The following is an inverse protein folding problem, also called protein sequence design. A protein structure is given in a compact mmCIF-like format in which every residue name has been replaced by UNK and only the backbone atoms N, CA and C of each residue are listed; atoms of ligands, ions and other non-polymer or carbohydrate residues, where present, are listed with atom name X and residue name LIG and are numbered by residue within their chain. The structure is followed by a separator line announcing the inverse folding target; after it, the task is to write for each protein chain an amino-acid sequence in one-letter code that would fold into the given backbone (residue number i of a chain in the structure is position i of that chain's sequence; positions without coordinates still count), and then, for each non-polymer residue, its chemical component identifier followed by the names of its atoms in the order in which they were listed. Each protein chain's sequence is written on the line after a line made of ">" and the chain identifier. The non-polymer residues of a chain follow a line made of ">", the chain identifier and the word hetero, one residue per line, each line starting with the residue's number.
data_IF_045257746901
#
_entry.id   IF_045257746901
#
_cell.length_a   1.000
_cell.length_b   1.000
_cell.length_c   1.000
_cell.angle_alpha   90.00
_cell.angle_beta   90.00
_cell.angle_gamma   90.00
#
_symmetry.space_group_name_H-M   'P 1'
#
loop_
_entity.id
_entity.type
_entity.pdbx_description
1 polymer ?
#
# COMPACT_ATOMS: atom_id res chain seq x y z
N UNK A 1 -62.83 79.04 55.77
CA UNK A 1 -63.28 77.78 56.44
C UNK A 1 -62.97 76.71 55.42
N UNK A 2 -62.34 76.28 54.71
CA UNK A 2 -62.35 74.63 54.28
C UNK A 2 -63.10 75.10 52.57
N UNK A 3 -62.18 74.68 51.63
CA UNK A 3 -61.03 74.01 51.43
C UNK A 3 -61.55 72.64 50.65
N UNK A 4 -61.89 72.29 49.66
CA UNK A 4 -61.53 70.66 49.14
C UNK A 4 -62.16 70.64 47.40
N UNK A 5 -60.33 70.76 47.13
CA UNK A 5 -60.42 69.66 45.89
C UNK A 5 -61.06 69.79 44.81
N UNK A 6 -61.16 70.69 44.16
CA UNK A 6 -61.10 70.30 42.40
C UNK A 6 -59.92 69.96 41.90
N UNK A 7 -60.02 68.57 41.82
CA UNK A 7 -58.43 67.73 41.18
C UNK A 7 -59.10 66.87 39.97
N UNK A 8 -60.09 67.04 39.93
CA UNK A 8 -60.54 66.88 38.60
C UNK A 8 -60.20 67.68 37.75
N UNK A 9 -59.62 68.41 37.42
CA UNK A 9 -58.79 69.15 36.10
C UNK A 9 -58.57 68.05 34.97
N UNK A 10 -59.31 67.56 34.41
CA UNK A 10 -59.73 66.96 33.24
C UNK A 10 -58.23 67.14 32.25
N UNK A 11 -57.09 66.32 32.47
CA UNK A 11 -56.58 66.08 31.58
C UNK A 11 -56.45 66.82 29.91
N UNK A 12 -56.29 67.27 28.84
CA UNK A 12 -57.05 67.43 27.82
C UNK A 12 -56.63 66.11 27.27
N UNK A 13 -57.64 65.45 26.52
CA UNK A 13 -57.56 64.38 26.24
C UNK A 13 -56.59 64.07 24.34
N UNK A 14 -55.83 65.04 24.31
CA UNK A 14 -55.12 65.26 23.90
C UNK A 14 -53.88 64.55 24.21
N UNK A 15 -53.52 65.23 25.70
CA UNK A 15 -52.65 64.78 26.84
C UNK A 15 -52.31 63.30 26.89
N UNK A 16 -53.72 62.96 27.15
CA UNK A 16 -53.64 61.29 27.79
C UNK A 16 -53.03 60.32 26.41
N UNK A 17 -53.32 61.19 24.86
CA UNK A 17 -53.17 59.97 23.73
C UNK A 17 -51.49 60.35 23.72
N UNK A 18 -51.34 61.58 23.94
CA UNK A 18 -49.60 61.80 23.82
C UNK A 18 -48.68 61.00 24.85
N UNK A 19 -49.38 60.61 26.58
CA UNK A 19 -48.73 59.82 27.02
C UNK A 19 -48.74 58.68 27.10
N UNK A 20 -50.23 58.08 26.17
CA UNK A 20 -50.44 56.71 25.71
C UNK A 20 -49.08 56.35 24.73
N UNK A 21 -49.08 57.45 23.61
CA UNK A 21 -48.31 56.95 22.71
C UNK A 21 -46.76 56.98 23.63
N UNK A 22 -46.11 57.74 24.13
CA UNK A 22 -44.64 57.90 24.57
C UNK A 22 -44.63 56.58 25.86
N UNK A 23 -45.80 56.23 26.39
CA UNK A 23 -45.14 55.10 27.33
C UNK A 23 -45.22 54.15 26.43
N UNK A 24 -46.29 53.54 25.65
CA UNK A 24 -46.33 52.25 24.35
C UNK A 24 -44.70 52.38 23.59
N UNK A 25 -44.31 53.42 23.13
CA UNK A 25 -43.10 53.56 22.59
C UNK A 25 -42.18 53.04 23.48
N UNK A 26 -42.07 53.51 24.66
CA UNK A 26 -41.11 53.02 25.66
C UNK A 26 -40.98 51.63 26.20
N UNK A 27 -42.00 51.17 26.44
CA UNK A 27 -42.72 49.74 26.26
C UNK A 27 -41.99 48.67 25.78
N UNK A 28 -42.40 49.43 24.03
CA UNK A 28 -41.97 48.58 22.84
C UNK A 28 -40.81 48.85 22.29
N UNK A 29 -39.96 50.16 22.96
CA UNK A 29 -38.57 50.08 22.45
C UNK A 29 -37.83 49.18 23.32
N UNK A 30 -37.97 48.66 24.50
CA UNK A 30 -36.87 47.62 25.66
C UNK A 30 -37.34 46.34 25.00
N UNK A 31 -38.34 46.26 24.83
CA UNK A 31 -38.68 44.94 24.18
C UNK A 31 -37.96 44.37 22.63
N UNK A 32 -37.52 45.04 22.03
CA UNK A 32 -36.89 45.14 20.83
C UNK A 32 -35.09 44.84 21.01
N UNK A 33 -34.77 45.50 22.27
CA UNK A 33 -32.95 45.00 22.64
C UNK A 33 -32.97 44.34 23.60
N UNK A 34 -34.06 43.90 24.17
CA UNK A 34 -33.93 41.93 24.77
C UNK A 34 -34.18 41.08 24.06
N UNK A 35 -34.90 41.41 22.62
CA UNK A 35 -34.75 40.34 21.70
C UNK A 35 -33.47 40.62 21.10
N UNK A 36 -33.09 41.45 20.71
CA UNK A 36 -32.11 41.37 19.86
C UNK A 36 -30.06 41.02 20.75
N UNK A 37 -30.41 41.57 22.41
CA UNK A 37 -29.56 41.53 23.24
C UNK A 37 -29.52 39.45 23.35
N UNK A 38 -30.64 38.94 23.29
CA UNK A 38 -30.54 37.09 23.23
C UNK A 38 -30.31 36.80 22.43
N UNK A 39 -30.89 37.23 21.22
CA UNK A 39 -30.22 36.91 19.75
C UNK A 39 -28.86 36.67 19.58
N UNK A 40 -28.32 37.52 20.31
CA UNK A 40 -26.23 37.89 19.96
C UNK A 40 -25.96 37.33 21.41
N UNK A 41 -26.17 37.10 22.47
CA UNK A 41 -26.31 36.14 23.30
C UNK A 41 -26.24 34.89 23.01
N UNK A 42 -27.25 34.32 21.89
CA UNK A 42 -27.27 32.50 21.79
C UNK A 42 -26.35 32.72 20.95
N UNK A 43 -26.10 33.97 19.69
CA UNK A 43 -24.96 33.49 18.78
C UNK A 43 -23.45 33.53 19.40
N UNK A 44 -23.11 33.82 20.44
CA UNK A 44 -21.67 33.81 20.88
C UNK A 44 -21.66 32.70 22.10
N UNK A 45 -22.82 31.98 22.17
CA UNK A 45 -22.90 30.70 23.28
C UNK A 45 -23.07 29.19 22.05
N UNK A 46 -23.40 29.55 20.94
CA UNK A 46 -23.30 28.91 19.63
C UNK A 46 -21.36 28.76 19.29
N UNK A 47 -21.28 29.76 19.37
CA UNK A 47 -19.61 29.72 19.18
C UNK A 47 -19.07 29.49 20.14
N UNK A 48 -19.26 29.76 20.79
CA UNK A 48 -18.47 28.78 22.01
C UNK A 48 -18.28 27.82 21.99
N UNK A 49 -19.27 26.76 21.82
CA UNK A 49 -19.93 25.47 21.52
C UNK A 49 -18.93 24.76 20.61
N UNK A 50 -19.24 25.73 19.26
CA UNK A 50 -17.93 25.02 18.00
C UNK A 50 -16.53 25.63 18.58
N UNK A 51 -15.91 26.25 18.79
CA UNK A 51 -15.11 26.52 19.58
C UNK A 51 -14.95 24.80 20.39
N UNK A 52 -15.37 24.67 21.20
CA UNK A 52 -14.63 23.49 22.19
C UNK A 52 -15.35 22.21 21.43
N UNK A 53 -16.28 22.02 20.28
CA UNK A 53 -16.54 20.85 19.31
C UNK A 53 -14.79 20.72 18.51
N UNK A 54 -14.23 22.16 18.09
CA UNK A 54 -13.02 22.38 17.07
C UNK A 54 -12.17 22.01 18.74
N UNK A 55 -11.89 21.87 19.53
CA UNK A 55 -10.39 21.77 20.47
C UNK A 55 -10.50 20.40 20.59
N UNK A 56 -11.46 19.86 20.94
CA UNK A 56 -12.18 18.22 21.13
C UNK A 56 -11.74 17.29 19.94
N UNK A 57 -12.00 17.81 18.93
CA UNK A 57 -11.61 17.08 17.28
C UNK A 57 -10.22 17.18 17.24
N UNK A 58 -9.28 18.06 17.44
CA UNK A 58 -7.99 18.39 17.16
C UNK A 58 -7.37 17.18 18.49
N UNK A 59 -7.83 17.42 19.88
CA UNK A 59 -7.42 16.34 20.51
C UNK A 59 -7.52 14.92 20.61
N UNK A 60 -8.84 14.87 19.59
CA UNK A 60 -9.21 13.26 19.18
C UNK A 60 -8.04 13.41 18.58
N UNK A 61 -7.84 13.85 17.39
CA UNK A 61 -7.02 13.67 16.17
C UNK A 61 -5.65 13.34 16.26
N UNK A 62 -4.93 13.99 17.38
CA UNK A 62 -4.08 14.30 17.98
C UNK A 62 -3.56 12.76 18.67
N UNK A 63 -4.95 12.24 19.45
CA UNK A 63 -4.79 11.27 20.33
C UNK A 63 -4.29 9.93 19.25
N UNK A 64 -5.42 10.17 17.99
CA UNK A 64 -5.03 9.11 17.24
C UNK A 64 -4.13 8.90 16.30
N UNK A 65 -3.08 10.16 15.74
CA UNK A 65 -1.69 10.48 15.06
C UNK A 65 -0.92 9.85 16.41
N UNK A 66 -1.02 10.05 17.48
CA UNK A 66 -0.06 9.49 18.36
C UNK A 66 -0.10 7.55 18.78
N UNK A 67 -1.32 7.39 18.38
CA UNK A 67 -1.53 6.03 18.32
C UNK A 67 -0.91 5.40 16.82
N UNK A 68 -1.40 6.09 15.64
CA UNK A 68 -0.68 5.61 14.38
C UNK A 68 0.84 5.54 14.30
N UNK A 69 1.28 6.68 15.28
CA UNK A 69 2.77 6.58 14.84
C UNK A 69 3.39 5.57 16.20
N UNK A 70 2.93 5.16 17.40
CA UNK A 70 3.03 4.42 17.82
C UNK A 70 3.33 2.76 17.15
N UNK A 71 1.74 2.81 16.86
CA UNK A 71 2.13 1.60 15.14
C UNK A 71 3.01 1.47 14.58
N UNK A 72 3.46 2.00 13.73
CA UNK A 72 4.47 2.19 13.13
C UNK A 72 5.41 2.05 13.20
N UNK A 73 6.15 2.72 14.06
CA UNK A 73 7.35 2.24 15.01
C UNK A 73 7.06 0.92 15.55
N UNK A 74 6.06 -0.19 15.85
CA UNK A 74 6.19 -0.79 16.16
C UNK A 74 6.98 -2.14 15.16
N UNK A 75 5.98 -1.44 13.75
CA UNK A 75 6.19 -2.41 12.41
C UNK A 75 7.24 -2.21 12.18
N UNK A 76 8.43 -1.01 12.24
CA UNK A 76 9.46 -0.69 12.35
C UNK A 76 10.61 -1.68 13.08
N UNK A 77 10.46 -1.40 14.09
CA UNK A 77 10.97 -2.57 15.06
C UNK A 77 10.87 -4.14 14.44
N UNK A 78 9.68 -4.57 14.06
CA UNK A 78 9.11 -6.22 13.83
C UNK A 78 9.97 -6.38 12.37
N UNK A 79 9.97 -4.99 11.82
CA UNK A 79 10.71 -5.34 10.45
C UNK A 79 12.44 -5.33 9.93
N UNK A 80 12.69 -4.65 11.24
CA UNK A 80 14.20 -4.83 11.67
C UNK A 80 14.83 -6.03 11.98
N UNK A 81 14.18 -6.67 13.22
CA UNK A 81 14.00 -7.95 13.86
C UNK A 81 13.88 -9.22 12.97
N UNK A 82 12.81 -8.99 11.85
CA UNK A 82 12.35 -9.91 10.36
C UNK A 82 13.67 -10.14 9.80
N UNK A 83 14.31 -8.86 9.50
CA UNK A 83 15.77 -8.58 8.24
C UNK A 83 17.14 -9.31 9.23
N UNK A 84 17.01 -9.33 10.35
CA UNK A 84 17.79 -9.60 10.99
C UNK A 84 18.14 -11.42 11.25
N UNK A 85 16.68 -11.75 11.16
CA UNK A 85 16.17 -13.10 11.39
C UNK A 85 16.89 -14.07 10.21
N UNK A 86 16.38 -13.05 8.94
CA UNK A 86 16.86 -13.22 7.69
C UNK A 86 18.13 -13.02 7.18
N UNK A 87 19.22 -12.21 8.01
CA UNK A 87 20.57 -12.28 7.79
C UNK A 87 21.66 -13.66 8.40
N UNK A 88 20.82 -13.73 9.67
CA UNK A 88 20.99 -15.07 10.48
C UNK A 88 21.08 -16.43 9.96
N UNK A 89 19.41 -16.50 9.52
CA UNK A 89 19.30 -17.55 8.36
C UNK A 89 20.48 -18.04 7.46
N UNK A 90 20.50 -16.62 6.87
CA UNK A 90 21.21 -16.67 5.24
C UNK A 90 22.20 -17.21 5.89
N UNK A 91 23.34 -16.66 7.33
CA UNK A 91 24.69 -16.83 7.75
C UNK A 91 24.57 -18.48 7.98
N UNK A 92 23.54 -18.71 8.46
CA UNK A 92 23.62 -20.23 8.85
C UNK A 92 23.02 -21.59 7.63
N UNK A 93 22.68 -20.96 6.92
CA UNK A 93 22.77 -21.75 5.77
C UNK A 93 24.36 -21.68 4.84
N UNK A 94 25.10 -20.45 4.85
CA UNK A 94 26.30 -20.50 4.42
C UNK A 94 27.09 -21.56 4.86
N UNK A 95 27.05 -21.54 6.22
CA UNK A 95 28.36 -21.94 7.41
C UNK A 95 27.62 -23.51 6.95
N UNK A 96 26.16 -24.23 6.90
CA UNK A 96 26.40 -25.35 6.67
C UNK A 96 26.58 -25.59 5.33
N UNK A 97 26.46 -24.98 4.20
CA UNK A 97 26.75 -25.15 2.76
C UNK A 97 28.26 -25.60 2.37
N UNK A 98 28.68 -24.40 3.50
CA UNK A 98 31.37 -24.72 3.63
C UNK A 98 31.49 -25.60 4.37
N UNK A 99 30.29 -26.42 5.31
CA UNK A 99 30.22 -27.75 6.01
C UNK A 99 29.99 -29.18 4.65
N UNK A 100 29.40 -29.30 4.28
CA UNK A 100 28.74 -29.62 3.44
C UNK A 100 29.56 -29.97 2.06
N UNK A 101 30.23 -28.69 1.75
CA UNK A 101 31.65 -28.71 0.74
C UNK A 101 32.59 -29.40 1.64
N UNK A 102 32.97 -29.01 2.35
CA UNK A 102 33.94 -30.12 2.85
C UNK A 102 33.82 -31.20 3.19
N UNK A 103 33.04 -31.68 3.70
CA UNK A 103 32.48 -33.31 3.65
C UNK A 103 32.49 -33.83 2.47
N UNK A 104 31.84 -33.50 0.88
CA UNK A 104 32.14 -33.36 -0.08
C UNK A 104 33.96 -34.08 -0.08
N UNK A 105 34.60 -32.49 -0.35
CA UNK A 105 35.97 -33.03 -0.65
C UNK A 105 36.85 -34.00 -0.01
N UNK A 106 36.36 -33.90 1.37
CA UNK A 106 37.02 -35.10 2.27
C UNK A 106 36.47 -36.69 1.63
N UNK A 107 35.27 -36.61 1.41
CA UNK A 107 34.71 -38.04 0.90
C UNK A 107 35.66 -38.44 -0.74
N UNK A 108 35.96 -37.64 -1.09
CA UNK A 108 36.42 -37.39 -2.56
C UNK A 108 37.81 -37.81 -2.24
N UNK A 109 38.53 -36.91 -1.54
CA UNK A 109 39.64 -37.45 -1.17
C UNK A 109 40.06 -39.15 -0.49
N UNK A 110 39.04 -39.72 0.02
CA UNK A 110 38.85 -40.77 0.31
C UNK A 110 38.66 -41.95 -0.55
N UNK A 111 37.93 -41.69 -1.41
CA UNK A 111 37.61 -42.74 -2.56
C UNK A 111 38.68 -42.35 -3.69
N UNK A 112 39.63 -41.36 -3.39
CA UNK A 112 40.80 -41.40 -4.24
C UNK A 112 41.94 -42.31 -3.74
N UNK A 113 41.83 -41.79 -2.25
CA UNK A 113 42.94 -42.82 -1.65
C UNK A 113 42.46 -44.38 -1.80
N UNK A 114 41.30 -45.06 -1.67
CA UNK A 114 40.89 -46.00 -1.42
C UNK A 114 41.31 -46.63 -3.17
N UNK A 115 40.83 -46.01 -3.88
CA UNK A 115 41.63 -46.33 -5.27
C UNK A 115 42.75 -46.55 -5.81
N UNK A 116 43.62 -45.50 -5.74
CA UNK A 116 44.91 -46.05 -5.50
C UNK A 116 45.56 -47.12 -4.85
N UNK A 117 45.31 -47.44 -3.42
CA UNK A 117 45.47 -48.28 -2.71
C UNK A 117 44.47 -49.76 -3.55
N UNK A 118 43.88 -49.56 -4.34
CA UNK A 118 43.29 -50.50 -5.00
C UNK A 118 44.19 -51.03 -6.21
N UNK A 119 44.64 -49.82 -6.97
CA UNK A 119 45.37 -49.88 -8.23
C UNK A 119 46.62 -50.45 -7.12
N UNK A 120 47.32 -50.21 -6.15
CA UNK A 120 48.84 -50.98 -5.90
C UNK A 120 48.63 -52.33 -5.84
N UNK A 121 47.70 -52.71 -4.99
CA UNK A 121 47.11 -54.21 -4.38
C UNK A 121 46.77 -54.50 -5.99
N UNK A 122 46.16 -54.29 -7.00
CA UNK A 122 46.37 -55.29 -8.59
C UNK A 122 47.47 -55.30 -9.25
N UNK A 123 47.80 -56.48 -9.17
CA UNK A 123 49.54 -56.61 -9.73
C UNK A 123 49.49 -56.18 -11.10
N UNK A 124 49.91 -55.59 -11.61
CA UNK A 124 50.18 -55.24 -12.92
C UNK A 124 50.32 -56.72 -13.60
N UNK A 125 49.13 -56.71 -14.70
CA UNK A 125 49.71 -58.02 -15.46
C UNK A 125 50.34 -57.03 -16.49
N UNK A 126 51.71 -57.48 -16.65
CA UNK A 126 52.48 -57.72 -17.88
C UNK A 126 51.79 -57.27 -19.30
N UNK A 127 51.40 -56.01 -19.92
CA UNK A 127 50.66 -56.03 -21.69
C UNK A 127 52.24 -56.92 -22.38
N UNK A 128 52.00 -57.83 -22.79
CA UNK A 128 52.53 -58.70 -23.95
C UNK A 128 52.21 -58.38 -25.03
N UNK A 129 53.53 -58.00 -25.78
CA UNK A 129 52.98 -56.95 -27.26
C UNK A 129 52.39 -57.75 -28.23
N UNK A 130 50.97 -56.87 -29.00
CA UNK A 130 50.80 -57.71 -30.04
C UNK A 130 49.23 -57.65 -30.20
N UNK A 131 48.65 -56.60 -29.73
CA UNK A 131 47.26 -56.49 -31.08
C UNK A 131 46.94 -55.02 -31.26
N UNK A 132 46.87 -54.90 -32.84
CA UNK A 132 46.93 -54.05 -33.66
C UNK A 132 46.00 -52.89 -33.20
N UNK A 133 46.59 -51.75 -33.12
CA UNK A 133 45.86 -50.25 -33.41
C UNK A 133 45.77 -50.44 -34.86
N UNK A 134 44.48 -50.07 -35.52
CA UNK A 134 44.40 -49.27 -36.78
C UNK A 134 43.12 -48.57 -36.11
N UNK A 135 44.21 -46.76 -36.13
CA UNK A 135 43.19 -45.63 -36.29
C UNK A 135 42.32 -45.40 -35.99
N UNK A 136 42.20 -44.06 -34.97
CA UNK A 136 41.69 -43.34 -36.09
C UNK A 136 41.72 -41.85 -35.02
N UNK A 137 42.94 -40.91 -36.01
CA UNK A 137 43.53 -39.95 -35.18
C UNK A 137 41.96 -38.91 -35.68
N UNK A 138 42.16 -37.90 -34.77
CA UNK A 138 41.72 -36.29 -35.12
C UNK A 138 40.70 -35.63 -34.11
N UNK A 139 41.02 -34.66 -32.93
CA UNK A 139 41.24 -33.57 -32.85
C UNK A 139 39.62 -32.69 -33.59
N UNK A 140 38.94 -32.24 -32.45
CA UNK A 140 38.82 -31.30 -32.28
C UNK A 140 37.31 -30.49 -31.64
N UNK A 141 37.11 -30.42 -30.57
CA UNK A 141 36.15 -29.26 -29.88
C UNK A 141 36.69 -27.64 -30.45
N UNK A 142 35.23 -27.12 -31.04
CA UNK A 142 35.12 -26.30 -29.67
C UNK A 142 32.97 -26.49 -30.23
N UNK A 143 32.54 -25.73 -28.81
CA UNK A 143 31.38 -25.46 -28.58
C UNK A 143 30.15 -25.23 -29.67
N UNK A 144 28.95 -25.38 -29.66
CA UNK A 144 27.69 -24.10 -29.70
C UNK A 144 26.63 -24.43 -30.26
N UNK A 145 25.87 -24.83 -29.80
CA UNK A 145 24.01 -24.40 -29.68
C UNK A 145 23.31 -25.07 -30.71
N UNK A 146 22.17 -25.02 -30.04
CA UNK A 146 20.77 -24.70 -31.32
C UNK A 146 20.49 -26.20 -31.15
N UNK A 147 19.02 -26.61 -29.93
CA UNK A 147 18.13 -27.76 -30.25
C UNK A 147 17.63 -26.76 -31.17
N UNK A 148 16.79 -27.71 -32.14
CA UNK A 148 15.33 -27.11 -33.01
C UNK A 148 15.07 -28.21 -33.65
N UNK A 149 14.06 -28.80 -32.41
CA UNK A 149 12.98 -29.71 -32.90
C UNK A 149 11.85 -29.00 -33.41
N UNK A 150 11.89 -29.59 -34.90
CA UNK A 150 10.57 -28.85 -35.98
C UNK A 150 9.59 -30.11 -35.27
N UNK A 151 8.65 -30.45 -35.11
CA UNK A 151 6.95 -31.16 -34.98
C UNK A 151 6.14 -30.04 -35.60
N UNK A 152 5.44 -30.07 -37.01
CA UNK A 152 4.60 -29.66 -37.45
C UNK A 152 3.27 -30.11 -36.51
N UNK A 153 2.51 -29.07 -36.42
CA UNK A 153 1.87 -28.18 -37.52
C UNK A 153 0.10 -28.47 -37.85
N UNK A 154 -0.48 -27.27 -37.36
CA UNK A 154 -2.23 -27.42 -37.90
C UNK A 154 -1.91 -26.03 -38.05
N UNK A 155 -2.93 -25.59 -38.99
CA UNK A 155 -3.52 -24.71 -39.90
C UNK A 155 -4.49 -24.24 -39.79
N UNK A 156 -4.82 -22.94 -39.02
CA UNK A 156 -5.77 -22.21 -40.02
C UNK A 156 -7.73 -22.84 -39.64
N UNK A 157 -8.31 -21.64 -39.02
CA UNK A 157 -9.43 -21.20 -39.13
C UNK A 157 -9.61 -19.92 -38.11
N UNK A 158 -9.17 -18.29 -38.68
CA UNK A 158 -10.23 -17.59 -39.32
C UNK A 158 -10.94 -17.36 -38.58
N UNK A 159 -11.25 -16.09 -38.35
CA UNK A 159 -12.32 -15.21 -38.43
C UNK A 159 -12.20 -13.49 -37.79
N UNK A 160 -11.59 -12.73 -38.72
CA UNK A 160 -12.54 -11.44 -38.29
C UNK A 160 -11.47 -10.06 -37.54
N UNK A 161 -10.57 -9.34 -38.19
CA UNK A 161 -11.02 -8.07 -38.29
C UNK A 161 -12.13 -7.13 -37.16
N UNK A 162 -11.04 -7.17 -35.36
CA UNK A 162 -11.68 -5.80 -34.69
C UNK A 162 -10.75 -5.05 -34.51
N UNK A 163 -10.67 -4.06 -34.40
CA UNK A 163 -9.44 -2.68 -34.34
C UNK A 163 -8.76 -3.30 -33.40
N UNK A 164 -7.53 -3.04 -33.70
CA UNK A 164 -6.00 -3.58 -32.98
C UNK A 164 -6.40 -2.58 -31.85
N UNK A 165 -6.76 -1.78 -30.37
CA UNK A 165 -6.85 -1.58 -29.10
C UNK A 165 -5.55 -2.06 -28.63
N UNK A 166 -4.54 -1.35 -29.12
CA UNK A 166 -3.50 -1.20 -27.99
C UNK A 166 -3.49 -1.39 -26.58
N UNK A 167 -3.56 -2.49 -26.12
CA UNK A 167 -3.44 -2.64 -24.85
C UNK A 167 -2.57 -2.58 -23.92
N UNK A 168 -1.81 -1.86 -23.49
CA UNK A 168 -0.86 -1.57 -22.42
C UNK A 168 -0.46 -2.36 -21.44
N UNK A 169 0.33 -3.44 -20.72
CA UNK A 169 0.32 -4.41 -19.85
C UNK A 169 1.90 -4.47 -19.62
N UNK A 170 1.54 -4.75 -17.79
CA UNK A 170 2.57 -4.58 -17.10
C UNK A 170 2.75 -5.91 -16.17
N UNK A 171 4.36 -5.97 -15.70
CA UNK A 171 4.26 -7.34 -15.30
C UNK A 171 4.17 -7.04 -13.91
N UNK A 172 3.58 -7.23 -12.74
CA UNK A 172 3.93 -7.08 -11.27
C UNK A 172 5.10 -7.44 -10.70
N UNK A 173 6.03 -6.24 -10.39
CA UNK A 173 7.23 -6.77 -10.20
C UNK A 173 6.68 -7.04 -7.85
N UNK A 174 8.12 -7.72 -7.20
CA UNK A 174 7.63 -7.45 -5.43
C UNK A 174 7.40 -6.21 -5.18
N UNK A 175 6.73 -6.53 -4.07
CA UNK A 175 6.03 -5.05 -3.48
C UNK A 175 5.58 -3.76 -4.29
N UNK A 176 4.79 -4.27 -5.67
CA UNK A 176 4.33 -3.29 -6.06
C UNK A 176 2.75 -3.75 -5.37
N UNK A 177 1.37 -3.25 -5.57
CA UNK A 177 0.33 -2.97 -5.50
C UNK A 177 -0.89 -2.49 -6.11
N UNK A 178 -1.90 -2.83 -6.74
CA UNK A 178 -2.40 -2.31 -7.65
C UNK A 178 -2.56 -0.68 -7.54
N UNK A 179 -2.53 -0.43 -6.18
CA UNK A 179 -2.78 1.60 -6.22
C UNK A 179 -1.13 2.58 -6.88
N UNK A 180 0.11 1.45 -6.59
CA UNK A 180 1.12 2.31 -7.02
C UNK A 180 0.90 1.98 -8.50
N UNK A 181 0.75 0.70 -9.05
CA UNK A 181 0.34 0.78 -10.41
C UNK A 181 -0.07 1.95 -11.09
N UNK A 182 -1.53 1.87 -10.45
CA UNK A 182 -2.75 2.92 -11.64
C UNK A 182 -1.85 4.61 -11.10
N UNK A 183 -1.41 4.64 -9.68
CA UNK A 183 -0.83 6.41 -10.16
C UNK A 183 0.54 6.29 -10.73
N UNK A 184 1.32 5.47 -11.29
CA UNK A 184 2.80 4.71 -12.06
C UNK A 184 2.17 5.41 -13.63
N UNK A 185 0.88 4.91 -14.08
CA UNK A 185 0.47 4.85 -15.06
C UNK A 185 -0.65 5.90 -15.21
N UNK A 186 -0.91 6.37 -14.22
CA UNK A 186 -1.74 7.62 -14.34
C UNK A 186 -3.76 7.04 -14.57
N UNK A 187 -3.61 5.65 -13.93
CA UNK A 187 -4.92 5.19 -14.26
C UNK A 187 -5.45 4.81 -12.99
N UNK A 188 -6.95 4.90 -13.30
CA UNK A 188 -7.52 4.56 -11.87
C UNK A 188 -7.91 3.02 -11.45
N UNK A 189 -7.73 2.75 -10.36
CA UNK A 189 -7.64 1.64 -9.90
C UNK A 189 -8.94 0.94 -10.05
N UNK A 190 -10.38 1.47 -10.23
CA UNK A 190 -11.21 0.53 -10.29
C UNK A 190 -10.95 0.07 -12.24
N UNK A 191 -10.27 1.35 -13.16
CA UNK A 191 -10.26 1.01 -14.78
C UNK A 191 -9.53 -0.60 -14.51
N UNK A 192 -8.42 -0.64 -14.07
CA UNK A 192 -7.25 -1.36 -14.04
C UNK A 192 -8.11 -2.72 -13.57
N UNK A 193 -8.92 -2.88 -12.02
CA UNK A 193 -9.65 -3.62 -11.87
C UNK A 193 -10.63 -4.72 -12.95
N UNK A 194 -11.44 -3.60 -13.55
CA UNK A 194 -12.43 -3.69 -14.55
C UNK A 194 -11.50 -4.67 -16.09
N UNK A 195 -10.60 -4.35 -15.99
CA UNK A 195 -9.84 -4.71 -17.52
C UNK A 195 -9.13 -5.89 -16.99
N UNK A 196 -8.85 -6.35 -15.56
CA UNK A 196 -7.89 -7.30 -15.14
C UNK A 196 -9.21 -8.40 -14.78
N UNK A 197 -10.45 -8.01 -14.27
CA UNK A 197 -11.35 -8.65 -13.60
C UNK A 197 -11.11 -8.90 -11.77
N UNK A 198 -10.57 -8.35 -11.23
CA UNK A 198 -9.67 -8.38 -10.33
C UNK A 198 -10.18 -8.15 -9.56
N UNK A 199 -11.13 -9.38 -8.60
CA UNK A 199 -11.70 -9.31 -7.34
C UNK A 199 -11.93 -7.82 -6.42
N UNK A 200 -10.35 -7.94 -6.16
CA UNK A 200 -9.87 -7.57 -4.70
C UNK A 200 -9.17 -6.58 -5.73
N UNK A 201 -7.88 -5.98 -4.22
CA UNK A 201 -7.08 -5.31 -4.73
C UNK A 201 -5.38 -6.17 -4.43
N UNK A 202 -5.78 -7.35 -4.59
CA UNK A 202 -4.40 -8.62 -4.31
C UNK A 202 -4.14 -9.17 -5.17
N UNK A 203 -2.62 -8.95 -5.49
CA UNK A 203 -2.00 -8.73 -7.05
C UNK A 203 -0.86 -10.24 -6.57
N UNK A 204 -0.57 -10.97 -7.45
CA UNK A 204 0.39 -11.72 -7.32
C UNK A 204 1.78 -11.42 -7.89
N UNK A 205 3.02 -11.49 -7.31
CA UNK A 205 4.11 -11.12 -8.06
C UNK A 205 4.32 -11.86 -9.22
N UNK A 206 4.65 -11.19 -10.43
CA UNK A 206 4.71 -12.01 -11.93
C UNK A 206 3.70 -11.84 -12.69
N UNK A 207 2.41 -11.84 -12.06
CA UNK A 207 1.28 -11.41 -12.68
C UNK A 207 1.07 -10.49 -13.82
N UNK A 208 0.45 -10.83 -14.83
CA UNK A 208 0.48 -9.99 -16.11
C UNK A 208 -0.98 -8.82 -16.22
N UNK A 209 -1.06 -7.58 -15.28
CA UNK A 209 -2.00 -6.96 -15.26
C UNK A 209 -1.78 -5.57 -16.91
N UNK A 210 -3.67 -5.86 -17.45
CA UNK A 210 -3.60 -4.60 -18.69
C UNK A 210 -3.57 -3.40 -17.69
N UNK A 211 -2.81 -2.18 -17.99
CA UNK A 211 -2.60 -1.14 -17.64
C UNK A 211 -3.41 0.01 -18.31
N UNK A 212 -3.69 -0.23 -19.46
CA UNK A 212 -4.20 1.16 -20.84
C UNK A 212 -5.02 -0.25 -21.67
N UNK A 213 -5.98 0.57 -22.46
CA UNK A 213 -6.45 0.24 -23.74
C UNK A 213 -6.97 1.41 -23.99
N UNK A 214 -6.19 1.29 -25.64
CA UNK A 214 -6.35 2.49 -26.55
C UNK A 214 -8.23 2.15 -27.54
#
# INVERSE_FOLDING_TARGET
>A
MKGENDVNKLMPKTGYRIVMIICGGLLMGGCVMAEKYDAEKARSLNFQRLLAQEEKRTGELDSEAKRAKNELMEYETRNRELTAQVQATREQLARVQEEAEAMKESALLERRAKADMKRALTPMRKPLPGESMSDNLGLSAPARGGGSELSTGSRASDSLSGGMRSSATHVVKPGETVFRISRRYGVSVDKIRQWNRLSDDIIEVGQKLIVGQE
#
